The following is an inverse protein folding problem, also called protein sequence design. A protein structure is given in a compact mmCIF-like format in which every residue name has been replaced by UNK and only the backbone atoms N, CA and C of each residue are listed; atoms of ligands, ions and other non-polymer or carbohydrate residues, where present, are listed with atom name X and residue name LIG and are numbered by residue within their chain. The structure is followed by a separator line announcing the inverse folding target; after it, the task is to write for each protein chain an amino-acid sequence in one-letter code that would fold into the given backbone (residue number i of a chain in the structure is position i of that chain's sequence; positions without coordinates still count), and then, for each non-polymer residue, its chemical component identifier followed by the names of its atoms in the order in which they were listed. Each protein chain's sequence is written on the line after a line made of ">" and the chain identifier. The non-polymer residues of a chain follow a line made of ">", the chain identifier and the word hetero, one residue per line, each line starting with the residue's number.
data_IF_076645974851
#
_entry.id   IF_076645974851
#
_cell.length_a   1.000
_cell.length_b   1.000
_cell.length_c   1.000
_cell.angle_alpha   90.00
_cell.angle_beta   90.00
_cell.angle_gamma   90.00
#
_symmetry.space_group_name_H-M   'P 1'
#
loop_
_entity.id
_entity.type
_entity.pdbx_description
1 polymer ?
#
# COMPACT_ATOMS: atom_id res chain seq x y z
N UNK A 1 4.71 4.54 12.12
CA UNK A 1 4.45 4.59 10.68
C UNK A 1 4.52 3.14 10.51
N UNK A 2 5.25 1.94 10.69
CA UNK A 2 5.33 1.05 10.38
C UNK A 2 4.07 0.61 10.98
N UNK A 3 3.50 0.43 12.01
CA UNK A 3 3.01 -0.19 13.10
C UNK A 3 1.03 -0.38 12.31
N UNK A 4 1.18 0.77 11.69
CA UNK A 4 -0.03 0.82 10.84
C UNK A 4 -0.19 0.15 9.55
N UNK A 5 0.83 -1.13 9.15
CA UNK A 5 0.88 -2.13 8.16
C UNK A 5 0.50 -3.35 8.63
N UNK A 6 0.49 -3.81 9.92
CA UNK A 6 0.33 -4.70 10.54
C UNK A 6 -1.27 -4.75 10.75
N UNK A 7 -2.13 -6.13 10.66
CA UNK A 7 -3.18 -6.31 11.23
C UNK A 7 -3.50 -6.24 12.55
N UNK A 8 -2.68 -6.97 13.40
CA UNK A 8 -2.74 -6.96 14.60
C UNK A 8 -1.45 -5.95 15.11
N UNK A 9 -1.30 -5.90 16.34
CA UNK A 9 -0.27 -4.94 16.95
C UNK A 9 1.32 -5.99 16.99
N UNK A 10 2.58 -5.77 16.27
CA UNK A 10 3.56 -6.45 16.27
C UNK A 10 3.93 -6.85 17.85
N UNK A 11 4.61 -8.10 17.88
CA UNK A 11 4.77 -8.05 19.03
C UNK A 11 6.48 -7.44 19.34
N UNK A 12 6.74 -7.36 20.85
CA UNK A 12 7.99 -6.75 20.93
C UNK A 12 9.42 -7.57 20.48
N UNK A 13 9.11 -8.84 20.36
CA UNK A 13 10.15 -9.53 19.56
C UNK A 13 10.40 -9.01 18.05
N UNK A 14 8.71 -9.25 17.14
CA UNK A 14 8.91 -8.71 15.78
C UNK A 14 9.80 -7.36 15.81
N UNK A 15 8.91 -6.81 16.54
CA UNK A 15 9.82 -5.02 16.72
C UNK A 15 11.21 -5.23 16.52
N UNK A 16 11.66 -5.65 17.26
CA UNK A 16 12.87 -5.98 17.30
C UNK A 16 13.84 -6.51 16.34
N UNK A 17 13.18 -7.71 15.66
CA UNK A 17 13.81 -8.65 14.20
C UNK A 17 13.53 -6.80 13.28
N UNK A 18 12.34 -6.66 13.01
CA UNK A 18 12.20 -5.35 11.69
C UNK A 18 13.21 -4.20 12.21
N UNK A 19 13.28 -3.69 13.07
CA UNK A 19 14.21 -3.10 13.79
C UNK A 19 15.80 -3.22 13.20
N UNK A 20 16.24 -4.44 13.52
CA UNK A 20 17.41 -5.14 13.01
C UNK A 20 17.56 -5.29 11.53
N UNK A 21 16.50 -5.38 10.96
CA UNK A 21 16.66 -5.77 9.73
C UNK A 21 16.33 -4.28 8.88
N UNK A 22 16.11 -3.13 9.43
CA UNK A 22 15.38 -2.34 9.01
C UNK A 22 16.84 -1.45 8.70
N UNK A 23 17.97 -1.12 9.99
CA UNK A 23 19.27 -0.93 10.13
C UNK A 23 20.27 -1.60 8.98
N UNK A 24 20.39 -2.72 8.95
CA UNK A 24 21.20 -3.98 7.71
C UNK A 24 20.59 -3.10 6.53
N UNK A 25 19.45 -3.10 6.02
CA UNK A 25 19.18 -2.04 4.81
C UNK A 25 19.66 -1.13 4.38
N UNK A 26 19.22 -0.18 5.39
CA UNK A 26 19.66 0.96 5.36
C UNK A 26 21.36 1.09 5.36
N UNK A 27 21.92 0.15 6.14
CA UNK A 27 23.62 0.09 6.04
C UNK A 27 23.95 -0.05 4.33
N UNK A 28 23.45 -1.02 3.83
CA UNK A 28 23.62 -1.67 2.49
C UNK A 28 23.52 -0.45 1.81
N UNK A 29 22.44 0.49 2.02
CA UNK A 29 21.93 1.44 1.15
C UNK A 29 22.88 2.91 0.90
N UNK A 30 23.82 2.93 2.18
CA UNK A 30 24.51 3.78 2.38
C UNK A 30 26.07 3.43 1.75
N UNK A 31 26.69 1.73 1.33
CA UNK A 31 27.65 1.36 0.76
C UNK A 31 27.55 1.71 -0.47
N UNK A 32 26.57 1.32 -1.03
CA UNK A 32 25.94 1.62 -2.71
C UNK A 32 25.92 2.35 -2.81
N UNK A 33 25.72 3.37 -2.04
CA UNK A 33 25.83 5.16 -2.28
C UNK A 33 27.07 5.95 -2.08
N UNK A 34 28.03 4.77 -1.79
CA UNK A 34 29.54 5.25 -1.54
C UNK A 34 30.09 6.04 -0.19
N UNK A 35 28.99 5.74 0.73
CA UNK A 35 28.88 6.47 1.91
C UNK A 35 28.27 8.05 2.55
N UNK A 36 27.57 8.19 1.19
CA UNK A 36 26.73 9.93 1.18
C UNK A 36 25.33 9.20 1.08
N UNK A 37 24.73 9.27 1.50
CA UNK A 37 23.26 8.68 1.17
C UNK A 37 22.30 9.84 1.43
N UNK A 38 21.75 10.17 0.15
CA UNK A 38 20.85 11.25 0.15
C UNK A 38 19.35 10.63 0.36
N UNK A 39 19.14 10.51 1.49
CA UNK A 39 17.33 9.62 1.75
C UNK A 39 16.88 10.84 0.76
N UNK A 40 16.39 11.71 0.55
CA UNK A 40 15.07 12.22 -0.26
C UNK A 40 15.28 12.01 -1.31
N UNK A 41 16.61 11.81 -1.90
CA UNK A 41 16.52 11.36 -3.81
C UNK A 41 16.24 9.59 -3.80
N UNK A 42 16.65 8.67 -2.90
CA UNK A 42 16.43 7.15 -2.58
C UNK A 42 14.71 7.50 -2.38
N UNK A 43 14.34 8.31 -1.73
CA UNK A 43 12.78 8.19 -1.24
C UNK A 43 12.12 8.70 -2.94
N UNK A 44 12.60 9.12 -3.37
CA UNK A 44 11.79 9.65 -4.35
C UNK A 44 11.98 8.75 -5.55
N UNK A 45 13.57 8.06 -5.74
CA UNK A 45 13.76 7.09 -6.57
C UNK A 45 12.43 5.90 -5.96
N UNK A 46 12.53 5.47 -5.04
CA UNK A 46 11.67 4.50 -4.54
C UNK A 46 9.95 5.16 -5.06
N UNK A 47 9.57 5.97 -4.54
CA UNK A 47 7.99 6.42 -4.99
C UNK A 47 8.09 6.42 -6.59
N UNK A 48 8.65 6.68 -7.41
CA UNK A 48 8.93 6.56 -9.04
C UNK A 48 8.65 5.12 -9.57
N UNK A 49 9.03 3.80 -8.69
CA UNK A 49 8.84 2.68 -9.06
C UNK A 49 7.77 2.07 -8.14
N UNK A 50 7.72 2.34 -6.91
CA UNK A 50 6.25 1.77 -6.27
C UNK A 50 5.28 2.32 -6.43
N UNK A 51 4.41 1.65 -6.75
CA UNK A 51 3.17 2.56 -7.18
C UNK A 51 2.26 2.73 -5.57
N UNK A 52 1.36 3.81 -5.45
CA UNK A 52 1.14 3.77 -3.60
C UNK A 52 -0.69 3.04 -3.82
N UNK A 53 -0.93 2.95 -5.20
CA UNK A 53 -2.15 2.47 -5.41
C UNK A 53 -2.18 1.26 -6.38
N UNK A 54 -2.56 0.38 -5.92
CA UNK A 54 -2.54 -0.99 -6.52
C UNK A 54 -4.23 -1.65 -6.69
N UNK A 55 -4.41 -1.93 -7.79
CA UNK A 55 -6.31 -2.27 -7.78
C UNK A 55 -5.97 -4.16 -6.82
N UNK A 56 -6.76 -3.60 -5.51
CA UNK A 56 -6.57 -5.04 -4.85
C UNK A 56 -8.00 -5.01 -5.09
N UNK A 57 -8.44 -6.71 -4.90
CA UNK A 57 -10.10 -6.98 -5.13
C UNK A 57 -11.43 -6.78 -4.61
N UNK A 58 -10.79 -6.10 -3.19
CA UNK A 58 -11.61 -5.35 -2.04
C UNK A 58 -12.41 -3.98 -2.40
N UNK A 59 -11.15 -3.24 -3.07
CA UNK A 59 -11.95 -1.89 -4.27
C UNK A 59 -12.57 -2.14 -5.13
N UNK A 60 -12.59 -3.44 -5.59
CA UNK A 60 -13.53 -3.86 -6.72
C UNK A 60 -14.89 -3.99 -6.79
N UNK A 61 -15.03 -4.64 -5.95
CA UNK A 61 -16.38 -5.69 -5.23
C UNK A 61 -17.53 -4.60 -5.14
N UNK A 62 -17.14 -3.10 -4.50
CA UNK A 62 -18.50 -2.24 -5.01
C UNK A 62 -18.36 -1.96 -5.96
N UNK A 63 -17.62 -1.86 -6.99
CA UNK A 63 -17.50 -1.39 -8.18
C UNK A 63 -18.14 -1.67 -8.95
N UNK A 64 -18.12 -3.25 -9.23
CA UNK A 64 -18.54 -3.95 -10.11
C UNK A 64 -20.55 -4.48 -9.81
N UNK A 65 -20.58 -4.81 -8.18
CA UNK A 65 -21.83 -4.78 -7.74
C UNK A 65 -23.04 -2.99 -7.83
N UNK A 66 -22.10 -2.11 -7.76
CA UNK A 66 -22.31 -0.54 -8.29
C UNK A 66 -23.12 -1.28 -9.89
N UNK A 67 -22.35 -1.33 -10.74
CA UNK A 67 -22.05 -0.96 -11.68
C UNK A 67 -23.28 -2.15 -12.69
N UNK A 68 -22.97 -3.64 -11.87
CA UNK A 68 -24.08 -4.55 -12.15
C UNK A 68 -25.57 -4.07 -12.25
N UNK A 69 -25.90 -2.79 -11.10
CA UNK A 69 -27.20 -2.18 -10.87
C UNK A 69 -27.14 -1.16 -12.25
N UNK A 70 -26.26 -0.80 -13.31
CA UNK A 70 -26.49 0.18 -13.94
C UNK A 70 -25.64 1.80 -13.30
N UNK A 71 -24.95 2.00 -12.57
CA UNK A 71 -24.58 2.85 -11.41
C UNK A 71 -22.67 2.79 -11.73
N UNK A 72 -22.23 3.39 -12.64
CA UNK A 72 -20.97 3.00 -12.45
C UNK A 72 -19.72 4.62 -12.37
N UNK A 73 -20.34 5.24 -11.22
CA UNK A 73 -19.35 5.87 -10.24
C UNK A 73 -18.50 5.52 -9.79
N UNK A 74 -18.59 4.55 -8.92
CA UNK A 74 -17.26 3.78 -8.36
C UNK A 74 -16.21 3.17 -9.35
N UNK A 75 -16.89 2.52 -10.93
CA UNK A 75 -15.85 2.43 -11.77
C UNK A 75 -15.29 3.55 -12.44
N UNK A 76 -15.50 4.70 -12.79
CA UNK A 76 -14.76 5.94 -12.77
C UNK A 76 -13.58 6.48 -12.26
N UNK A 77 -14.29 6.81 -10.82
CA UNK A 77 -13.38 6.90 -9.64
C UNK A 77 -12.21 5.85 -9.33
N UNK A 78 -12.33 4.69 -9.48
CA UNK A 78 -11.22 3.57 -9.27
C UNK A 78 -10.27 3.80 -10.77
N UNK A 79 -11.12 3.75 -11.87
CA UNK A 79 -10.25 4.17 -13.17
C UNK A 79 -9.51 5.88 -13.06
N UNK A 80 -9.67 6.65 -12.49
CA UNK A 80 -9.24 8.07 -12.10
C UNK A 80 -7.83 7.90 -10.85
N UNK A 81 -8.37 7.16 -10.12
CA UNK A 81 -7.40 6.91 -9.27
C UNK A 81 -6.20 5.81 -9.38
N UNK A 82 -6.25 4.61 -10.42
CA UNK A 82 -5.50 4.10 -11.09
C UNK A 82 -4.74 4.37 -12.29
N UNK A 83 -5.10 5.29 -12.80
CA UNK A 83 -4.66 6.53 -13.62
C UNK A 83 -3.25 7.07 -13.04
N UNK A 84 -2.87 7.45 -12.08
CA UNK A 84 -2.30 8.11 -11.35
C UNK A 84 -1.98 7.44 -10.34
N UNK A 85 -1.40 5.92 -10.15
CA UNK A 85 -0.74 4.92 -8.91
C UNK A 85 -0.11 5.61 -8.27
N UNK A 86 1.38 6.49 -8.57
CA UNK A 86 2.56 6.76 -8.47
C UNK A 86 2.38 7.94 -7.46
N UNK A 87 1.00 9.00 -7.90
CA UNK A 87 1.23 10.22 -7.38
C UNK A 87 -0.26 10.10 -5.66
N UNK A 88 0.80 11.38 -5.12
CA UNK A 88 -0.17 11.54 -4.03
C UNK A 88 -1.51 12.20 -4.08
N UNK A 89 -2.37 11.61 -3.57
CA UNK A 89 -3.96 11.81 -3.71
C UNK A 89 -4.28 12.07 -2.52
N UNK A 90 -4.87 13.00 -1.90
CA UNK A 90 -4.81 13.49 -0.07
C UNK A 90 -6.31 12.97 -0.66
N UNK A 91 -7.00 13.44 -1.34
CA UNK A 91 -8.78 13.22 -1.16
C UNK A 91 -9.08 11.41 -1.35
N UNK A 92 -7.97 11.01 -2.13
CA UNK A 92 -8.35 9.70 -2.38
C UNK A 92 -7.26 8.72 -0.78
N UNK A 93 -6.44 9.22 -0.47
CA UNK A 93 -6.14 8.12 0.51
C UNK A 93 -6.58 7.51 1.64
N UNK A 94 -7.48 8.27 2.85
CA UNK A 94 -8.27 7.94 3.57
C UNK A 94 -9.30 6.98 3.02
N UNK A 95 -10.04 6.88 1.69
CA UNK A 95 -10.30 5.53 1.07
C UNK A 95 -9.35 4.49 1.02
N UNK A 96 -8.67 4.60 -0.11
CA UNK A 96 -7.78 3.40 -0.83
C UNK A 96 -6.48 3.28 -0.44
N UNK A 97 -5.82 3.82 0.49
CA UNK A 97 -4.27 4.01 1.13
C UNK A 97 -4.18 3.74 2.46
N UNK A 98 -4.88 2.73 2.54
CA UNK A 98 -5.36 1.79 3.48
C UNK A 98 -5.34 -0.19 3.04
N UNK A 99 -5.16 -0.49 4.70
CA UNK A 99 -5.04 -2.14 4.52
C UNK A 99 -6.34 -1.92 4.32
N UNK A 100 -6.36 -3.55 3.71
CA UNK A 100 -7.89 -4.34 3.51
C UNK A 100 -8.56 -4.05 4.70
N UNK A 101 -10.19 -4.05 4.89
CA UNK A 101 -10.96 -4.16 6.07
C UNK A 101 -11.02 -5.28 6.13
N UNK A 102 -10.87 -5.93 7.93
CA UNK A 102 -11.06 -7.36 8.46
C UNK A 102 -11.90 -8.44 7.61
N UNK A 103 -13.25 -7.65 7.14
CA UNK A 103 -14.69 -8.40 6.20
C UNK A 103 -14.04 -9.03 5.35
N UNK A 104 -12.78 -7.71 4.36
CA UNK A 104 -12.69 -8.04 2.93
C UNK A 104 -12.00 -9.37 2.73
N UNK A 105 -10.68 -9.72 4.47
CA UNK A 105 -10.56 -11.14 4.54
C UNK A 105 -10.80 -12.66 5.14
N UNK A 106 -12.08 -12.31 4.88
CA UNK A 106 -13.31 -13.60 5.46
C UNK A 106 -14.22 -13.81 4.32
N UNK A 107 -14.55 -12.38 3.22
CA UNK A 107 -15.35 -12.70 2.08
C UNK A 107 -14.80 -13.22 1.35
N UNK A 108 -15.20 -14.40 0.87
CA UNK A 108 -15.33 -15.59 -0.55
C UNK A 108 -15.43 -14.84 -1.63
N UNK A 109 -13.99 -14.72 -2.51
CA UNK A 109 -13.46 -14.22 -3.62
C UNK A 109 -12.60 -12.96 -2.87
N UNK A 110 -12.87 -12.35 -1.86
CA UNK A 110 -11.24 -11.40 -1.48
C UNK A 110 -10.49 -11.84 -0.51
N UNK A 111 -10.72 -12.75 0.07
CA UNK A 111 -9.67 -13.54 0.81
C UNK A 111 -8.77 -14.42 -0.13
N UNK A 112 -7.40 -13.97 0.51
CA UNK A 112 -6.68 -14.77 -0.56
C UNK A 112 -6.83 -16.07 0.42
N UNK A 113 -6.99 -16.77 -1.12
CA UNK A 113 -6.44 -18.35 -0.90
C UNK A 113 -5.24 -18.64 -0.06
N UNK A 114 -5.28 -19.12 1.18
CA UNK A 114 -4.15 -19.89 2.08
C UNK A 114 -4.49 -21.56 1.93
#
# INVERSE_FOLDING_TARGET
>A
PLLMAFYGGPSAELCGEWASWLRRWLEGLRQEAGGSLDVADVAARMRAQNPKYVPREYMLVEAYDLAAQGDYSRVHELYALFSRPYDEQPDMEAKYYRRAPNEALERAGTAFMT
#
